data_IF_733312856364
#
_entry.id   IF_733312856364
#
_cell.length_a   1.000
_cell.length_b   1.000
_cell.length_c   1.000
_cell.angle_alpha   90.00
_cell.angle_beta   90.00
_cell.angle_gamma   90.00
#
_symmetry.space_group_name_H-M   'P 1'
#
loop_
_entity.id
_entity.type
_entity.pdbx_description
1 polymer ?
#
# COMPACT_ATOMS: atom_id res chain seq x y z
N UNK A 1 -17.32 20.25 -14.84
CA UNK A 1 -15.86 20.09 -15.10
C UNK A 1 -15.88 18.53 -14.84
N UNK A 2 -16.27 18.21 -13.93
CA UNK A 2 -15.85 15.95 -13.67
C UNK A 2 -16.45 15.60 -14.51
N UNK A 3 -18.03 15.86 -14.48
CA UNK A 3 -18.61 15.28 -16.07
C UNK A 3 -18.11 15.25 -17.51
N UNK A 4 -17.54 16.54 -17.63
CA UNK A 4 -17.13 16.71 -19.39
C UNK A 4 -16.04 15.94 -19.33
N UNK A 5 -15.48 15.57 -18.60
CA UNK A 5 -14.10 14.75 -18.49
C UNK A 5 -13.85 13.98 -17.41
N UNK A 6 -13.32 12.33 -17.42
CA UNK A 6 -13.34 11.23 -16.30
C UNK A 6 -12.37 11.60 -15.76
N UNK A 7 -11.43 12.41 -14.52
CA UNK A 7 -10.56 12.32 -14.25
C UNK A 7 -10.22 11.18 -13.71
N UNK A 8 -8.73 10.30 -13.67
CA UNK A 8 -8.61 9.49 -13.04
C UNK A 8 -7.96 9.73 -11.41
N UNK A 9 -7.94 10.94 -11.24
CA UNK A 9 -7.50 11.42 -9.71
C UNK A 9 -7.60 12.81 -10.10
N UNK A 10 -7.85 13.60 -8.67
CA UNK A 10 -8.10 15.33 -8.90
C UNK A 10 -6.72 15.70 -7.84
N UNK A 11 -6.35 16.58 -8.00
CA UNK A 11 -5.65 17.38 -7.05
C UNK A 11 -5.88 18.80 -6.58
N UNK A 12 -6.63 18.55 -5.55
CA UNK A 12 -7.51 19.60 -4.91
C UNK A 12 -6.90 20.30 -3.87
N UNK A 13 -6.63 22.33 -4.50
CA UNK A 13 -6.23 23.03 -3.46
C UNK A 13 -8.03 23.42 -2.28
N UNK A 14 -7.46 22.97 -0.90
CA UNK A 14 -7.90 23.58 0.34
C UNK A 14 -8.55 25.24 0.02
N UNK A 15 -7.77 25.81 -0.31
CA UNK A 15 -7.74 27.12 -0.68
C UNK A 15 -8.06 27.67 -1.91
N UNK A 16 -8.87 27.87 -2.63
CA UNK A 16 -9.33 28.16 -3.91
C UNK A 16 -10.08 29.67 -4.28
N UNK A 17 -9.71 30.54 -2.68
CA UNK A 17 -9.99 32.02 -3.50
C UNK A 17 -11.47 31.84 -2.66
N UNK A 18 -12.42 32.17 -3.45
CA UNK A 18 -13.76 32.37 -3.17
C UNK A 18 -14.58 31.00 -2.65
N UNK A 19 -13.89 29.90 -2.69
CA UNK A 19 -14.33 28.53 -2.78
C UNK A 19 -13.62 27.67 -1.57
N UNK A 20 -14.36 27.18 -0.95
CA UNK A 20 -13.84 26.00 0.05
C UNK A 20 -13.18 25.10 -0.59
N UNK A 21 -12.14 24.28 -0.84
CA UNK A 21 -11.93 23.04 -1.46
C UNK A 21 -12.48 22.18 -0.76
N UNK A 22 -12.85 21.85 0.89
CA UNK A 22 -13.28 21.18 1.82
C UNK A 22 -14.67 20.89 1.04
N UNK A 23 -15.47 22.00 0.92
CA UNK A 23 -16.95 21.85 0.04
C UNK A 23 -17.18 21.10 -0.88
N UNK A 24 -16.11 21.52 -2.10
CA UNK A 24 -16.14 20.74 -3.01
C UNK A 24 -15.54 19.93 -2.97
N UNK A 25 -15.02 19.12 -2.59
CA UNK A 25 -14.40 17.66 -1.85
C UNK A 25 -15.77 16.72 -1.47
N UNK A 26 -16.86 17.21 -0.58
CA UNK A 26 -17.92 16.95 -0.05
C UNK A 26 -19.10 16.65 -1.44
N UNK A 27 -19.06 17.55 -2.20
CA UNK A 27 -20.07 17.25 -3.47
C UNK A 27 -19.10 16.82 -5.05
N UNK A 28 -18.29 16.61 -4.91
CA UNK A 28 -17.28 15.28 -5.59
C UNK A 28 -17.79 14.01 -5.16
N UNK A 29 -17.60 13.96 -4.14
CA UNK A 29 -17.65 12.52 -3.15
C UNK A 29 -19.50 12.33 -3.25
N UNK A 30 -20.50 13.00 -3.28
CA UNK A 30 -21.89 12.49 -3.34
C UNK A 30 -22.26 12.51 -4.68
N UNK A 31 -20.99 12.19 -5.72
CA UNK A 31 -21.19 11.89 -7.14
C UNK A 31 -19.85 10.91 -7.88
N UNK A 32 -19.25 11.20 -6.88
CA UNK A 32 -17.95 10.06 -7.74
C UNK A 32 -17.12 9.70 -6.38
N UNK A 33 -16.16 8.51 -6.95
CA UNK A 33 -15.48 7.98 -5.92
C UNK A 33 -14.04 8.75 -6.85
N UNK A 34 -13.59 8.98 -7.57
CA UNK A 34 -13.04 9.24 -7.59
C UNK A 34 -11.41 9.81 -7.00
N UNK A 35 -10.08 9.39 -7.14
CA UNK A 35 -9.66 9.60 -5.86
C UNK A 35 -8.97 11.25 -5.57
N UNK A 36 -9.11 11.66 -4.48
CA UNK A 36 -8.82 13.32 -4.24
C UNK A 36 -7.06 13.30 -3.47
N UNK A 37 -6.44 13.74 -4.28
CA UNK A 37 -4.92 14.36 -3.02
C UNK A 37 -5.29 15.82 -2.87
N UNK A 38 -5.52 16.29 -1.43
CA UNK A 38 -5.23 17.78 -1.19
C UNK A 38 -4.09 18.39 -1.14
N UNK A 39 -3.66 19.25 -1.86
CA UNK A 39 -2.52 20.01 -2.23
C UNK A 39 -2.69 21.82 -1.49
N UNK A 40 -1.84 21.61 -0.37
CA UNK A 40 -2.39 23.01 0.31
C UNK A 40 -1.16 23.57 0.59
N UNK A 41 -1.08 24.81 0.88
CA UNK A 41 -0.16 25.87 2.05
C UNK A 41 -0.78 25.80 2.99
N UNK A 42 -1.29 25.05 3.70
CA UNK A 42 -2.42 25.40 4.99
C UNK A 42 -1.35 24.14 5.73
N UNK A 43 -0.89 24.24 7.04
CA UNK A 43 -0.09 23.45 7.89
C UNK A 43 -0.74 22.99 8.87
N UNK A 44 -1.88 23.36 9.40
CA UNK A 44 -2.33 23.18 10.76
C UNK A 44 -3.26 21.21 10.34
N UNK A 45 -2.47 21.13 11.00
CA UNK A 45 -3.23 19.27 12.02
C UNK A 45 -4.97 19.38 11.48
N UNK A 46 -5.59 20.30 12.07
CA UNK A 46 -7.25 20.51 11.99
C UNK A 46 -7.35 20.69 10.65
N UNK A 47 -6.96 21.02 9.58
CA UNK A 47 -7.23 20.69 7.94
C UNK A 47 -6.64 19.52 7.57
N UNK A 48 -5.68 19.40 7.85
CA UNK A 48 -5.35 17.49 7.19
C UNK A 48 -6.04 16.98 7.55
N UNK A 49 -6.29 16.83 9.09
CA UNK A 49 -8.21 15.90 9.49
C UNK A 49 -8.70 16.24 8.77
N UNK A 50 -9.78 17.25 9.06
CA UNK A 50 -10.76 17.98 8.18
C UNK A 50 -10.97 17.30 6.69
N UNK A 51 -9.20 17.49 6.00
CA UNK A 51 -9.32 16.75 4.34
C UNK A 51 -9.52 15.45 4.29
N UNK A 52 -8.96 14.48 5.64
CA UNK A 52 -9.20 13.04 5.65
C UNK A 52 -10.67 12.70 5.76
N UNK A 53 -11.38 13.58 6.68
CA UNK A 53 -12.53 13.47 7.20
C UNK A 53 -13.57 13.57 6.02
N UNK A 54 -13.55 14.49 5.39
CA UNK A 54 -14.18 14.63 4.07
C UNK A 54 -14.30 14.14 2.96
N UNK A 55 -13.20 12.81 3.11
CA UNK A 55 -13.05 11.76 1.91
C UNK A 55 -12.06 12.11 1.07
N UNK A 56 -10.93 12.94 1.69
CA UNK A 56 -9.93 13.08 0.68
C UNK A 56 -8.64 11.82 1.17
N UNK A 57 -8.24 11.19 -0.21
CA UNK A 57 -7.53 9.63 -0.14
C UNK A 57 -5.85 10.36 0.41
N UNK A 58 -5.32 11.40 0.07
CA UNK A 58 -3.98 11.79 0.80
C UNK A 58 -4.19 13.67 0.66
N UNK A 59 -3.20 13.45 1.13
CA UNK A 59 -2.75 15.34 1.83
C UNK A 59 -1.39 15.44 1.39
N UNK A 60 -1.04 16.92 0.73
CA UNK A 60 0.49 17.01 0.65
C UNK A 60 0.69 18.65 0.70
N UNK A 61 1.61 19.18 1.58
CA UNK A 61 2.04 20.55 1.64
C UNK A 61 2.68 21.29 1.27
N UNK A 62 1.87 22.38 0.99
CA UNK A 62 3.20 23.07 -0.20
C UNK A 62 4.03 23.97 1.16
N UNK A 63 5.22 24.13 0.42
CA UNK A 63 6.13 23.61 -0.68
C UNK A 63 6.72 21.65 -1.00
N UNK A 64 6.21 20.94 -2.25
CA UNK A 64 6.34 19.98 -1.66
C UNK A 64 7.51 19.83 -3.20
N UNK A 65 8.23 18.31 -3.26
CA UNK A 65 8.60 18.27 -4.20
C UNK A 65 7.97 17.37 -4.99
N UNK A 66 8.05 17.71 -6.73
CA UNK A 66 7.18 17.37 -7.89
C UNK A 66 7.48 15.81 -7.55
N UNK A 67 8.91 14.81 -7.29
CA UNK A 67 8.54 13.51 -7.23
C UNK A 67 8.14 12.76 -6.03
N UNK A 68 7.81 13.79 -4.88
CA UNK A 68 6.90 13.12 -3.72
C UNK A 68 5.36 13.01 -4.02
N UNK A 69 4.58 14.72 -5.02
CA UNK A 69 3.76 14.36 -5.67
C UNK A 69 3.34 12.96 -6.44
N UNK A 70 4.39 13.35 -7.40
CA UNK A 70 4.40 12.01 -8.76
C UNK A 70 4.51 10.75 -7.65
N UNK A 71 4.92 10.20 -6.44
CA UNK A 71 4.85 8.85 -5.84
C UNK A 71 3.70 8.83 -5.24
N UNK A 72 2.96 9.75 -4.72
CA UNK A 72 1.68 9.91 -4.56
C UNK A 72 1.20 9.69 -5.36
N UNK A 73 0.82 10.39 -6.15
CA UNK A 73 -0.43 10.39 -7.67
C UNK A 73 -0.52 8.66 -8.25
N UNK A 74 1.13 8.11 -8.39
CA UNK A 74 0.93 6.70 -8.65
C UNK A 74 0.79 5.60 -8.07
N UNK A 75 0.97 5.58 -6.94
CA UNK A 75 0.10 4.80 -5.49
C UNK A 75 -0.97 4.47 -5.69
N UNK A 76 -1.70 6.08 -5.72
CA UNK A 76 -3.02 5.78 -5.66
C UNK A 76 -4.08 5.64 -6.82
N UNK A 77 -3.25 5.77 -8.36
CA UNK A 77 -3.83 5.15 -9.21
C UNK A 77 -3.59 3.63 -9.76
N UNK A 78 -1.86 3.00 -8.95
CA UNK A 78 -2.11 1.99 -9.10
C UNK A 78 -2.73 1.23 -8.07
N UNK A 79 -3.35 1.60 -7.14
CA UNK A 79 -4.08 1.04 -6.29
C UNK A 79 -5.86 1.00 -6.83
N UNK A 80 -5.76 1.76 -8.45
CA UNK A 80 -7.38 1.42 -8.75
C UNK A 80 -6.85 0.85 -9.81
N UNK A 81 -5.97 0.63 -10.52
CA UNK A 81 -6.08 0.01 -11.63
C UNK A 81 -5.77 -1.30 -11.60
N UNK A 82 -5.59 -1.96 -10.09
CA UNK A 82 -5.10 -2.65 -9.56
C UNK A 82 -6.79 -3.08 -8.70
N UNK A 83 -7.84 -2.48 -8.09
CA UNK A 83 -9.01 -2.69 -7.78
C UNK A 83 -9.47 -3.85 -8.60
N UNK A 84 -9.19 -3.77 -10.01
CA UNK A 84 -9.83 -4.85 -10.52
C UNK A 84 -9.23 -6.68 -10.34
N UNK A 85 -8.10 -6.33 -9.51
CA UNK A 85 -7.09 -7.60 -8.80
C UNK A 85 -6.56 -7.08 -7.59
N UNK A 86 -7.24 -7.01 -6.69
CA UNK A 86 -7.13 -6.87 -5.08
C UNK A 86 -6.13 -7.82 -4.73
N UNK A 87 -5.95 -9.11 -5.41
CA UNK A 87 -5.62 -10.05 -5.00
C UNK A 87 -3.78 -10.21 -5.73
N UNK A 88 -2.86 -10.16 -5.57
CA UNK A 88 -1.73 -10.28 -5.81
C UNK A 88 -1.32 -12.19 -5.61
N UNK A 89 -0.80 -12.94 -6.71
CA UNK A 89 0.07 -14.11 -6.56
C UNK A 89 0.83 -14.85 -6.27
N UNK A 90 1.60 -15.73 -5.32
CA UNK A 90 2.91 -15.97 -6.13
C UNK A 90 3.03 -17.55 -5.19
N UNK A 91 3.45 -18.26 -5.93
CA UNK A 91 3.75 -19.84 -5.54
C UNK A 91 2.44 -20.33 -5.12
N UNK A 92 1.64 -20.77 -5.89
CA UNK A 92 -0.39 -20.93 -5.77
C UNK A 92 -0.66 -19.93 -4.60
N UNK A 93 0.24 -19.30 -3.74
CA UNK A 93 -0.65 -18.48 -2.77
C UNK A 93 -1.31 -16.89 -3.38
N UNK A 94 -2.47 -16.41 -2.49
CA UNK A 94 -3.23 -15.42 -3.09
C UNK A 94 -3.01 -14.60 -1.88
N UNK A 95 -2.85 -13.36 -2.19
CA UNK A 95 -2.61 -12.51 -1.14
C UNK A 95 -3.82 -10.91 -1.35
N UNK A 96 -4.94 -10.90 -0.65
CA UNK A 96 -6.22 -10.30 -0.65
C UNK A 96 -5.39 -8.83 -0.20
N UNK A 97 -5.14 -8.05 -0.66
CA UNK A 97 -4.47 -6.63 -0.32
C UNK A 97 -5.62 -5.53 0.54
N UNK A 98 -6.62 -5.27 0.31
CA UNK A 98 -7.96 -5.05 1.03
C UNK A 98 -7.91 -5.26 2.37
N UNK A 99 -8.02 -6.36 2.21
CA UNK A 99 -8.76 -7.21 3.39
C UNK A 99 -7.48 -7.84 4.37
N UNK A 100 -6.59 -7.70 3.66
CA UNK A 100 -5.07 -8.24 4.44
C UNK A 100 -5.16 -10.24 4.51
N UNK A 101 -5.95 -10.56 3.95
CA UNK A 101 -5.99 -11.65 3.56
C UNK A 101 -5.32 -12.58 2.89
N UNK A 102 -4.64 -13.72 3.28
CA UNK A 102 -3.37 -14.40 2.66
C UNK A 102 -4.68 -16.41 2.26
N UNK A 103 -4.42 -16.51 1.04
CA UNK A 103 -5.43 -18.11 0.85
C UNK A 103 -4.60 -18.69 0.43
N UNK A 104 -4.70 -20.11 0.85
CA UNK A 104 -3.63 -21.16 -0.03
C UNK A 104 -4.89 -22.44 -0.12
N UNK A 105 -4.88 -23.22 -0.63
CA UNK A 105 -5.34 -24.43 -0.78
C UNK A 105 -7.06 -24.41 -0.20
N UNK A 106 -7.82 -23.23 -0.08
CA UNK A 106 -9.18 -23.08 0.20
C UNK A 106 -8.64 -22.62 1.65
N UNK A 107 -7.70 -22.62 2.28
CA UNK A 107 -7.61 -21.95 3.55
C UNK A 107 -7.03 -20.63 3.60
N UNK A 108 -7.48 -19.61 4.42
CA UNK A 108 -7.43 -18.21 4.43
C UNK A 108 -6.84 -17.95 5.96
N UNK A 109 -5.89 -16.62 6.43
CA UNK A 109 -5.65 -16.31 7.19
C UNK A 109 -5.45 -15.26 7.48
N UNK A 110 -5.76 -14.10 8.14
CA UNK A 110 -5.87 -12.53 8.10
C UNK A 110 -4.62 -12.57 8.24
N UNK A 111 -3.68 -11.18 7.95
CA UNK A 111 -2.51 -10.37 8.15
C UNK A 111 -2.47 -9.01 9.07
N UNK A 112 -1.57 -9.08 9.99
CA UNK A 112 -1.22 -7.38 10.31
C UNK A 112 -0.98 -6.81 9.42
N UNK A 113 -0.77 -5.40 9.51
CA UNK A 113 -1.02 -4.57 8.01
C UNK A 113 0.71 -4.56 7.89
N UNK A 114 1.37 -5.04 8.82
CA UNK A 114 2.71 -4.96 8.48
C UNK A 114 3.34 -6.13 7.82
N UNK A 115 2.77 -7.18 8.09
CA UNK A 115 2.96 -8.96 7.62
C UNK A 115 2.33 -8.73 6.16
N UNK A 116 1.35 -8.42 6.09
CA UNK A 116 0.51 -8.19 4.81
C UNK A 116 1.46 -7.14 3.57
N UNK A 117 2.03 -5.68 4.26
CA UNK A 117 3.44 -5.04 3.30
C UNK A 117 4.37 -5.99 3.22
N UNK A 118 4.55 -6.30 3.86
CA UNK A 118 5.67 -7.44 4.00
C UNK A 118 5.77 -8.55 2.54
N UNK A 119 4.42 -9.49 2.90
CA UNK A 119 4.26 -10.30 1.72
C UNK A 119 3.91 -9.71 0.29
N UNK A 120 3.18 -8.25 0.57
CA UNK A 120 2.97 -7.74 -0.73
C UNK A 120 4.13 -7.34 -1.56
N UNK A 121 4.95 -6.76 -0.87
CA UNK A 121 6.29 -5.99 -1.50
C UNK A 121 7.10 -7.10 -1.68
N UNK A 122 7.20 -8.28 -1.12
CA UNK A 122 8.06 -10.06 -1.90
C UNK A 122 7.03 -9.82 -2.83
N UNK A 123 5.84 -9.85 -3.47
CA UNK A 123 5.02 -10.80 -4.37
C UNK A 123 5.32 -10.27 -5.75
N UNK A 124 5.28 -8.47 -5.29
CA UNK A 124 5.08 -7.87 -6.07
C UNK A 124 6.79 -7.83 -7.33
N UNK A 125 7.92 -8.33 -6.53
CA UNK A 125 8.92 -8.53 -6.47
C UNK A 125 9.42 -10.20 -7.05
N UNK A 126 8.55 -10.81 -7.00
CA UNK A 126 8.69 -12.57 -7.15
C UNK A 126 9.82 -12.36 -8.19
N UNK A 127 10.36 -13.35 -8.10
CA UNK A 127 11.78 -13.69 -9.09
C UNK A 127 12.95 -13.36 -8.67
N UNK A 128 12.91 -12.05 -7.92
CA UNK A 128 13.85 -11.44 -7.33
C UNK A 128 14.32 -11.04 -5.92
N UNK A 129 15.51 -10.96 -5.57
CA UNK A 129 16.09 -10.89 -3.97
C UNK A 129 15.68 -9.16 -4.07
N UNK A 130 14.87 -9.53 -2.61
CA UNK A 130 14.98 -7.39 -2.22
C UNK A 130 15.42 -7.80 -1.15
N UNK A 131 16.16 -6.40 -0.82
CA UNK A 131 17.38 -6.47 0.40
C UNK A 131 16.65 -5.66 1.33
N UNK A 132 16.72 -6.71 2.37
CA UNK A 132 16.38 -6.17 3.91
C UNK A 132 15.81 -4.13 3.85
N UNK A 133 16.99 -3.45 3.42
CA UNK A 133 17.15 -2.14 3.55
C UNK A 133 16.24 -1.59 2.52
N UNK A 134 15.75 -2.67 1.18
CA UNK A 134 14.60 -1.98 0.79
C UNK A 134 13.37 -2.40 1.13
N UNK A 135 13.14 -3.27 2.07
CA UNK A 135 12.28 -3.89 2.72
C UNK A 135 11.36 -2.73 3.69
N UNK A 136 13.18 -2.28 4.82
CA UNK A 136 12.84 -1.48 5.56
C UNK A 136 12.07 -0.12 5.29
N UNK A 137 12.96 0.25 3.97
CA UNK A 137 12.16 1.45 3.18
C UNK A 137 10.94 1.88 3.06
N UNK A 138 10.61 0.56 2.37
CA UNK A 138 9.13 0.20 1.78
C UNK A 138 8.33 0.36 2.74
N UNK A 139 8.33 -0.32 4.45
CA UNK A 139 7.42 -0.68 5.28
C UNK A 139 7.47 0.96 6.11
N UNK A 140 8.80 1.83 6.57
CA UNK A 140 8.08 3.02 7.00
C UNK A 140 9.11 4.28 6.87
N UNK A 141 8.41 4.96 6.43
CA UNK A 141 8.83 6.64 5.80
C UNK A 141 9.87 6.92 6.65
N UNK A 142 10.13 6.81 7.56
CA UNK A 142 11.28 7.62 8.27
C UNK A 142 12.17 6.20 8.68
N UNK A 143 13.65 6.18 8.23
CA UNK A 143 14.64 5.48 8.08
C UNK A 143 15.30 5.56 9.64
N UNK A 144 15.31 6.94 9.89
CA UNK A 144 16.38 6.98 11.39
C UNK A 144 15.65 6.05 12.32
N UNK A 145 14.41 5.63 12.96
CA UNK A 145 13.97 5.06 13.61
C UNK A 145 13.80 3.17 13.93
N UNK A 146 13.70 2.63 12.68
CA UNK A 146 13.83 1.34 12.53
C UNK A 146 14.80 0.64 12.13
N UNK A 147 15.15 -0.31 13.69
CA UNK A 147 16.25 -1.04 13.67
C UNK A 147 15.64 -2.23 12.63
N UNK A 148 16.63 -3.08 12.21
CA UNK A 148 16.87 -4.40 11.04
C UNK A 148 16.28 -5.45 12.37
N UNK A 149 15.82 -5.10 13.50
CA UNK A 149 15.54 -5.97 14.59
C UNK A 149 14.02 -6.15 14.51
N UNK A 150 13.19 -5.02 14.11
CA UNK A 150 11.91 -4.33 14.16
C UNK A 150 10.89 -5.43 12.83
N UNK A 151 12.04 -5.52 11.81
CA UNK A 151 11.91 -6.36 10.47
C UNK A 151 11.96 -7.94 10.66
N UNK A 152 13.14 -8.26 10.91
CA UNK A 152 13.11 -9.64 11.91
C UNK A 152 11.96 -10.41 12.38
N UNK A 153 11.66 -8.67 13.58
CA UNK A 153 10.09 -9.70 14.46
C UNK A 153 9.02 -10.26 13.52
N UNK A 154 9.00 -8.97 12.33
CA UNK A 154 7.87 -8.95 11.61
C UNK A 154 7.63 -9.93 10.86
N UNK A 155 9.31 -10.58 10.42
CA UNK A 155 9.32 -11.51 9.44
C UNK A 155 9.09 -12.44 10.04
N UNK A 156 9.61 -13.07 11.60
CA UNK A 156 9.48 -14.44 12.00
C UNK A 156 7.49 -14.89 12.41
N UNK A 157 7.43 -13.73 13.13
CA UNK A 157 5.92 -13.85 13.04
C UNK A 157 5.56 -14.14 11.93
N UNK A 158 5.63 -13.26 10.53
CA UNK A 158 4.82 -13.92 9.24
C UNK A 158 5.06 -15.29 8.96
N UNK A 159 5.91 -15.47 8.90
CA UNK A 159 6.73 -17.28 8.79
C UNK A 159 5.77 -18.10 9.58
N UNK A 160 5.66 -17.89 10.50
CA UNK A 160 5.15 -18.50 11.70
C UNK A 160 3.51 -18.85 11.46
N UNK A 161 3.11 -17.22 11.09
CA UNK A 161 1.69 -17.21 10.34
C UNK A 161 1.32 -18.20 8.97
N UNK A 162 2.22 -18.46 8.33
CA UNK A 162 2.07 -19.07 6.89
C UNK A 162 2.18 -19.86 6.81
N UNK A 163 2.92 -20.93 8.46
CA UNK A 163 3.50 -22.41 8.54
C UNK A 163 1.81 -22.75 9.21
N UNK A 164 0.82 -22.35 9.59
CA UNK A 164 -0.10 -22.02 9.83
C UNK A 164 -1.14 -22.74 8.86
N UNK A 165 -1.21 -22.29 7.49
CA UNK A 165 -1.56 -22.41 6.33
C UNK A 165 -0.73 -23.88 6.21
N UNK A 166 0.44 -24.14 5.89
CA UNK A 166 1.22 -25.37 5.50
C UNK A 166 2.14 -24.38 5.06
N UNK A 167 2.22 -23.23 4.54
CA UNK A 167 3.33 -22.69 3.71
C UNK A 167 4.41 -22.52 4.37
N UNK A 168 5.13 -23.87 4.36
CA UNK A 168 6.63 -22.92 5.45
C UNK A 168 8.18 -22.70 4.73
N UNK A 169 7.79 -22.44 3.19
CA UNK A 169 9.29 -21.69 2.49
C UNK A 169 8.66 -20.83 1.62
N UNK A 170 7.22 -20.48 2.02
CA UNK A 170 7.02 -19.33 0.82
C UNK A 170 8.17 -18.43 0.59
N UNK A 171 8.60 -17.95 1.97
CA UNK A 171 9.79 -16.67 2.20
C UNK A 171 11.31 -17.37 2.42
N UNK A 172 11.69 -17.25 1.18
CA UNK A 172 13.28 -18.21 1.44
C UNK A 172 14.24 -16.41 2.13
N UNK A 173 15.08 -16.79 2.76
CA UNK A 173 16.38 -16.23 3.05
C UNK A 173 17.51 -16.44 1.97
N UNK A 174 17.88 -15.37 1.08
CA UNK A 174 18.86 -15.53 0.58
C UNK A 174 20.21 -15.04 1.17
N UNK A 175 21.04 -15.68 1.80
CA UNK A 175 22.16 -15.00 2.51
C UNK A 175 23.21 -13.80 1.97
N UNK A 176 23.38 -13.20 3.08
CA UNK A 176 23.58 -11.51 2.61
C UNK A 176 23.34 -10.80 1.31
N UNK A 177 22.11 -11.44 0.71
CA UNK A 177 21.61 -10.46 -0.29
C UNK A 177 20.05 -9.73 -0.13
N UNK A 178 19.63 -10.85 0.78
CA UNK A 178 18.03 -10.52 0.97
C UNK A 178 17.28 -11.45 1.34
N UNK A 179 15.41 -11.33 0.88
CA UNK A 179 14.81 -12.29 0.98
C UNK A 179 13.70 -12.19 -0.43
N UNK A 180 13.24 -13.55 -0.83
CA UNK A 180 12.58 -13.50 -2.25
C UNK A 180 11.30 -14.71 -1.83
N UNK A 181 10.68 -14.97 -2.50
CA UNK A 181 9.34 -15.49 -2.42
C UNK A 181 9.33 -16.76 -3.49
N UNK A 182 9.42 -18.28 -2.82
CA UNK A 182 9.71 -19.43 -3.41
C UNK A 182 8.26 -19.56 -4.41
N UNK A 183 8.44 -18.94 -5.88
CA UNK A 183 6.94 -19.42 -6.81
C UNK A 183 7.18 -20.37 -7.40
N UNK A 184 8.08 -21.43 -7.02
CA UNK A 184 7.69 -23.07 -7.17
C UNK A 184 6.27 -23.35 -6.75
N UNK A 185 5.30 -23.40 -7.80
CA UNK A 185 3.94 -24.55 -6.63
C UNK A 185 4.66 -25.52 -6.50
N UNK A 186 4.13 -25.14 -4.83
CA UNK A 186 4.46 -26.78 -3.95
C UNK A 186 3.84 -27.42 -3.97
N UNK A 187 4.47 -28.65 -5.09
CA UNK A 187 3.94 -30.24 -5.34
C UNK A 187 3.36 -30.64 -3.82
N UNK A 188 2.19 -30.95 -4.11
CA UNK A 188 1.58 -31.72 -2.71
C UNK A 188 2.28 -32.84 -2.30
N UNK A 189 2.66 -32.85 -1.16
CA UNK A 189 2.80 -34.25 -0.46
C UNK A 189 1.95 -34.93 -0.02
N UNK A 190 1.49 -35.87 -0.54
CA UNK A 190 0.34 -36.76 -1.05
C UNK A 190 1.42 -37.87 0.37
#
# INVERSE_FOLDING_TARGET
>A
LCTAFLPELILLDISLGACDGLKLCMDIRSRSSVPIIFVTGRTDEKDELAGILTGGDDFICKPYSLPVLLARINRILFRQKNAASETVRAGGVSLNILDGQVSWQGLTLNLSKNEMKILYCLFLNKGTVVTKDSLIEYLWENKYYVDENILNVNLSRLRNRLKELGLKDLIVTVPQKGLTVNDAEQEDFI
#
